data_IF_529257874094
#
_entry.id   IF_529257874094
#
_cell.length_a   1.000
_cell.length_b   1.000
_cell.length_c   1.000
_cell.angle_alpha   90.00
_cell.angle_beta   90.00
_cell.angle_gamma   90.00
#
_symmetry.space_group_name_H-M   'P 1'
#
loop_
_entity.id
_entity.type
_entity.pdbx_description
1 polymer ?
#
# COMPACT_ATOMS: atom_id res chain seq x y z
N UNK A 1 1.35 -36.67 -12.84
CA UNK A 1 0.69 -36.20 -11.63
C UNK A 1 0.18 -36.09 -10.46
N UNK A 2 0.86 -35.31 -10.07
CA UNK A 2 1.73 -35.16 -8.50
C UNK A 2 0.03 -34.55 -7.76
N UNK A 3 -0.21 -36.13 -6.85
CA UNK A 3 -1.80 -35.18 -6.64
C UNK A 3 -1.64 -34.63 -5.62
N UNK A 4 -0.85 -33.64 -5.39
CA UNK A 4 -0.86 -32.61 -4.18
C UNK A 4 -1.33 -31.17 -4.58
N UNK A 5 -2.08 -31.67 -5.52
CA UNK A 5 -2.52 -30.01 -5.74
C UNK A 5 -3.70 -30.02 -6.43
N UNK A 6 -4.08 -30.62 -5.02
CA UNK A 6 -6.62 -30.39 -5.77
C UNK A 6 -6.65 -28.80 -5.93
N UNK A 7 -7.63 -28.05 -6.34
CA UNK A 7 -8.39 -27.18 -6.29
C UNK A 7 -8.64 -26.43 -5.05
N UNK A 8 -9.13 -27.68 -4.36
CA UNK A 8 -9.23 -27.37 -2.78
C UNK A 8 -8.13 -26.96 -1.99
N UNK A 9 -7.27 -27.53 -2.55
CA UNK A 9 -6.04 -27.02 -1.69
C UNK A 9 -5.44 -25.68 -1.73
N UNK A 10 -5.38 -24.93 -2.85
CA UNK A 10 -5.32 -24.15 -4.17
C UNK A 10 -5.70 -22.82 -3.27
N UNK A 11 -7.09 -22.54 -2.67
CA UNK A 11 -8.06 -21.75 -2.30
C UNK A 11 -7.97 -21.55 -0.60
N UNK A 12 -7.33 -22.76 0.05
CA UNK A 12 -7.40 -22.89 1.10
C UNK A 12 -6.13 -22.45 1.15
N UNK A 13 -5.10 -22.51 0.79
CA UNK A 13 -3.88 -21.43 0.56
C UNK A 13 -4.27 -20.23 0.43
N UNK A 14 -4.73 -19.26 -0.56
CA UNK A 14 -5.09 -18.23 -0.98
C UNK A 14 -6.00 -17.77 0.41
N UNK A 15 -6.78 -18.15 0.91
CA UNK A 15 -7.24 -17.94 2.21
C UNK A 15 -6.57 -17.62 3.64
N UNK A 16 -5.74 -18.02 3.35
CA UNK A 16 -4.33 -18.07 4.66
C UNK A 16 -3.41 -17.22 4.74
N UNK A 17 -3.36 -17.03 2.54
CA UNK A 17 -2.12 -16.10 2.72
C UNK A 17 -2.57 -14.40 2.85
N UNK A 18 -4.21 -14.44 2.59
CA UNK A 18 -5.24 -13.39 2.69
C UNK A 18 -5.27 -12.93 4.17
N UNK A 19 -5.65 -13.67 4.77
CA UNK A 19 -5.61 -14.09 6.10
C UNK A 19 -4.35 -13.48 7.03
N UNK A 20 -3.57 -13.65 6.86
CA UNK A 20 -2.18 -13.58 6.89
C UNK A 20 -1.49 -12.23 6.56
N UNK A 21 -1.90 -11.86 5.65
CA UNK A 21 -1.04 -10.47 4.96
C UNK A 21 -2.70 -9.23 5.52
N UNK A 22 -3.51 -10.03 6.10
CA UNK A 22 -4.75 -8.61 6.79
C UNK A 22 -3.82 -8.67 8.25
N UNK A 23 -3.44 -9.38 8.90
CA UNK A 23 -2.81 -9.74 10.21
C UNK A 23 -1.82 -8.72 10.58
N UNK A 24 -0.70 -9.48 8.98
CA UNK A 24 0.24 -8.55 8.57
C UNK A 24 0.20 -6.85 8.79
N UNK A 25 -0.44 -6.66 7.86
CA UNK A 25 -0.92 -5.39 7.78
C UNK A 25 -1.84 -4.41 8.79
N UNK A 26 -2.39 -5.26 10.01
CA UNK A 26 -2.72 -4.31 11.14
C UNK A 26 -1.78 -4.12 12.21
N UNK A 27 -0.78 -4.79 11.35
CA UNK A 27 0.72 -4.00 12.73
C UNK A 27 0.90 -2.57 11.92
N UNK A 28 0.75 -2.05 10.79
CA UNK A 28 1.55 -1.26 10.41
C UNK A 28 0.24 0.09 10.98
N UNK A 29 -1.02 -0.16 11.52
CA UNK A 29 -1.82 1.12 11.51
C UNK A 29 -2.27 0.86 14.05
N UNK A 30 -1.82 0.03 14.07
CA UNK A 30 -2.08 -0.16 15.40
C UNK A 30 -1.22 0.55 16.30
N UNK A 31 -0.01 1.51 15.89
CA UNK A 31 0.41 2.57 16.59
C UNK A 31 -0.58 4.01 16.66
N UNK A 32 -1.42 4.26 15.88
CA UNK A 32 -2.13 5.65 15.31
C UNK A 32 -2.76 5.59 16.57
N UNK A 33 -3.54 4.44 17.33
CA UNK A 33 -4.98 5.50 18.38
C UNK A 33 -4.08 4.94 19.71
N UNK A 34 -2.78 4.37 19.83
CA UNK A 34 -1.78 4.62 21.31
C UNK A 34 -1.06 5.53 21.39
N UNK A 35 -0.59 6.64 20.28
CA UNK A 35 0.07 7.58 20.50
C UNK A 35 0.39 8.42 21.45
N UNK A 36 -0.52 8.75 22.28
CA UNK A 36 -0.69 9.82 23.38
C UNK A 36 -0.18 8.78 24.98
N UNK A 37 -0.85 7.47 24.76
CA UNK A 37 -0.67 6.77 25.85
C UNK A 37 0.82 6.41 25.88
N UNK A 38 1.34 6.18 24.48
CA UNK A 38 3.00 5.89 24.61
C UNK A 38 3.56 6.84 25.02
N UNK A 39 3.29 8.22 24.25
CA UNK A 39 3.59 9.83 24.96
C UNK A 39 3.38 9.58 26.12
N UNK A 40 2.42 9.81 27.07
CA UNK A 40 2.81 9.97 28.30
C UNK A 40 3.21 9.28 29.01
N UNK A 41 3.72 7.97 28.91
CA UNK A 41 4.21 6.52 29.67
C UNK A 41 5.93 6.90 29.66
N UNK A 42 6.18 7.29 28.06
CA UNK A 42 7.46 7.24 27.79
C UNK A 42 8.13 9.12 27.85
N UNK A 43 7.33 9.71 27.62
CA UNK A 43 7.53 11.52 28.29
C UNK A 43 8.33 11.74 26.77
N UNK A 44 7.73 11.45 25.73
CA UNK A 44 8.26 11.61 24.63
C UNK A 44 6.98 12.51 24.14
N UNK A 45 7.14 12.93 22.58
CA UNK A 45 6.61 14.16 21.86
C UNK A 45 6.58 13.30 20.41
N UNK A 46 5.31 13.83 19.93
CA UNK A 46 4.86 13.16 18.54
C UNK A 46 5.74 13.26 17.51
N UNK A 47 7.05 13.88 17.29
CA UNK A 47 8.26 13.74 16.92
C UNK A 47 9.20 12.44 16.96
N UNK A 48 8.80 12.05 18.50
CA UNK A 48 9.93 10.84 18.39
C UNK A 48 8.83 9.67 17.89
N UNK A 49 7.75 9.73 17.95
CA UNK A 49 6.41 8.59 17.17
C UNK A 49 6.62 9.21 15.74
N UNK A 50 6.24 10.15 15.17
CA UNK A 50 6.67 10.35 13.88
C UNK A 50 8.24 9.90 13.27
N UNK A 51 9.23 9.84 14.08
CA UNK A 51 10.32 9.03 13.94
C UNK A 51 10.27 7.52 13.30
N UNK A 52 9.52 6.92 14.41
CA UNK A 52 9.31 5.29 14.36
C UNK A 52 8.47 5.09 13.60
N UNK A 53 7.61 5.54 13.14
CA UNK A 53 6.72 5.81 11.96
C UNK A 53 6.98 5.52 10.56
N UNK A 54 8.02 6.95 10.30
CA UNK A 54 8.94 7.04 9.31
C UNK A 54 10.08 6.02 9.45
N UNK A 55 10.65 6.01 10.03
CA UNK A 55 11.83 4.77 10.09
C UNK A 55 11.37 3.38 9.09
N UNK A 56 10.42 2.66 10.43
CA UNK A 56 9.49 1.70 9.63
C UNK A 56 8.77 1.78 8.38
N UNK A 57 8.41 2.99 8.02
CA UNK A 57 8.20 2.69 6.21
C UNK A 57 9.25 2.79 5.26
N UNK A 58 10.36 3.44 5.58
CA UNK A 58 11.15 4.06 5.30
C UNK A 58 12.38 2.21 4.85
N UNK A 59 12.40 1.90 6.33
CA UNK A 59 13.27 0.34 6.22
C UNK A 59 12.43 -0.95 5.55
N UNK A 60 11.33 -0.41 5.42
CA UNK A 60 10.06 -2.06 4.91
C UNK A 60 10.60 -1.36 3.85
N UNK A 61 10.20 -0.44 2.82
CA UNK A 61 10.30 -0.13 1.61
C UNK A 61 11.78 -0.49 1.15
N UNK A 62 12.46 0.23 1.74
CA UNK A 62 14.18 -0.45 1.07
C UNK A 62 14.51 -1.77 1.27
N UNK A 63 14.02 -2.58 2.20
CA UNK A 63 14.66 -3.73 2.74
C UNK A 63 13.21 -4.78 1.68
N UNK A 64 12.35 -4.12 1.51
CA UNK A 64 11.42 -5.04 -0.03
C UNK A 64 11.57 -5.24 -1.41
N UNK A 65 12.67 -4.31 -1.23
CA UNK A 65 13.77 -5.17 -2.98
C UNK A 65 14.42 -6.00 -2.45
N UNK A 66 15.50 -6.37 -0.92
CA UNK A 66 15.72 -7.13 -1.06
C UNK A 66 15.03 -8.67 -0.71
N UNK A 67 14.12 -8.62 0.06
CA UNK A 67 12.98 -9.60 0.04
C UNK A 67 12.65 -9.81 -1.44
N UNK A 68 12.49 -9.22 -2.41
CA UNK A 68 11.98 -9.32 -3.79
C UNK A 68 13.02 -10.27 -4.61
N UNK A 69 14.54 -9.69 -4.51
CA UNK A 69 15.57 -10.47 -4.96
C UNK A 69 15.51 -12.13 -4.51
N UNK A 70 15.83 -12.05 -2.96
CA UNK A 70 15.28 -13.18 -2.05
C UNK A 70 14.13 -14.07 -2.51
N UNK A 71 13.25 -13.88 -3.19
CA UNK A 71 12.07 -14.31 -3.39
C UNK A 71 12.68 -14.85 -4.77
N UNK A 72 13.63 -14.67 -5.82
CA UNK A 72 13.73 -15.08 -7.05
C UNK A 72 14.69 -16.11 -7.18
N UNK A 73 15.29 -15.67 -5.63
CA UNK A 73 16.50 -16.98 -5.91
C UNK A 73 16.14 -18.36 -4.46
N UNK A 74 15.44 -18.05 -3.63
CA UNK A 74 15.24 -19.15 -2.51
C UNK A 74 13.89 -19.71 -2.79
N UNK A 75 13.35 -20.51 -1.86
CA UNK A 75 12.19 -20.69 -1.63
C UNK A 75 11.32 -19.96 -1.17
N UNK A 76 9.69 -19.57 -1.82
CA UNK A 76 9.53 -18.59 -1.06
C UNK A 76 8.61 -18.85 0.24
N UNK A 77 7.98 -20.38 0.21
CA UNK A 77 7.27 -20.74 1.45
C UNK A 77 8.12 -20.56 2.94
N UNK A 78 9.38 -20.63 2.70
CA UNK A 78 10.27 -21.03 3.60
C UNK A 78 10.73 -19.18 4.21
N UNK A 79 10.68 -18.29 2.87
CA UNK A 79 10.51 -16.61 3.25
C UNK A 79 9.57 -16.14 3.56
N UNK A 80 8.67 -16.56 3.16
CA UNK A 80 7.44 -15.91 3.83
C UNK A 80 7.29 -16.45 5.32
N UNK A 81 7.81 -17.52 5.90
CA UNK A 81 7.29 -18.09 7.42
C UNK A 81 8.64 -16.98 7.96
N UNK A 82 10.21 -16.64 7.55
CA UNK A 82 10.89 -15.96 8.00
C UNK A 82 10.30 -14.75 8.40
N UNK A 83 9.95 -14.17 7.09
CA UNK A 83 9.36 -12.48 6.97
C UNK A 83 7.92 -12.51 8.12
N UNK A 84 7.05 -13.31 8.41
CA UNK A 84 6.29 -13.26 9.38
C UNK A 84 6.58 -13.48 10.88
N UNK A 85 7.88 -14.47 10.88
CA UNK A 85 8.90 -14.03 11.79
C UNK A 85 9.35 -13.15 12.82
N UNK A 86 10.04 -12.71 11.38
CA UNK A 86 10.81 -11.19 11.76
C UNK A 86 10.23 -9.88 11.58
N UNK A 87 8.89 -10.15 11.39
CA UNK A 87 7.50 -9.04 11.67
C UNK A 87 7.24 -9.58 13.00
N UNK A 88 6.35 -10.43 13.04
CA UNK A 88 5.67 -10.61 14.09
C UNK A 88 6.21 -10.66 15.85
N UNK A 89 7.08 -11.21 15.78
CA UNK A 89 8.01 -11.13 16.79
C UNK A 89 8.19 -9.83 17.45
N UNK A 90 9.00 -9.17 16.53
CA UNK A 90 9.19 -8.16 16.96
C UNK A 90 8.00 -6.96 17.29
N UNK A 91 7.02 -7.27 16.87
CA UNK A 91 5.67 -6.53 17.23
C UNK A 91 5.09 -6.94 18.18
N UNK A 92 5.38 -8.68 18.74
CA UNK A 92 4.73 -8.82 19.93
C UNK A 92 5.83 -8.17 20.66
N UNK A 93 7.09 -8.28 20.99
CA UNK A 93 8.02 -7.57 22.19
C UNK A 93 8.00 -6.12 22.20
N UNK A 94 7.21 -5.62 21.20
CA UNK A 94 6.87 -4.09 21.30
C UNK A 94 6.08 -3.69 22.34
N UNK A 95 5.09 -5.29 22.65
CA UNK A 95 4.52 -4.86 24.09
C UNK A 95 5.11 -4.98 25.54
N UNK A 96 6.29 -5.33 25.03
CA UNK A 96 7.45 -5.76 26.31
C UNK A 96 8.29 -4.13 26.85
N UNK A 97 7.67 -3.52 25.79
CA UNK A 97 8.85 -2.48 25.91
C UNK A 97 8.54 -1.58 27.32
N UNK A 98 9.99 -1.10 27.66
CA UNK A 98 9.87 -0.30 28.94
C UNK A 98 10.49 0.91 28.63
N UNK A 99 11.43 1.59 28.08
CA UNK A 99 11.61 2.63 27.14
C UNK A 99 11.28 2.67 25.64
N UNK A 100 11.16 4.33 25.13
CA UNK A 100 11.20 4.15 24.15
C UNK A 100 12.11 3.97 23.06
N UNK A 101 13.39 3.35 23.23
CA UNK A 101 14.50 3.15 22.32
C UNK A 101 14.00 1.89 22.24
N UNK A 102 13.73 0.78 23.14
CA UNK A 102 13.21 -0.69 22.90
C UNK A 102 12.09 -0.70 21.61
N UNK A 103 10.65 0.29 22.08
CA UNK A 103 10.48 0.46 21.11
C UNK A 103 10.67 0.32 19.55
N UNK A 104 11.34 1.70 19.83
CA UNK A 104 11.77 2.04 18.22
C UNK A 104 12.60 0.99 17.61
N UNK A 105 13.54 0.49 18.52
CA UNK A 105 14.32 -1.29 17.75
C UNK A 105 13.00 -2.23 17.61
N UNK A 106 12.37 -2.62 18.02
CA UNK A 106 11.54 -3.25 17.90
C UNK A 106 10.54 -3.16 16.64
N UNK A 107 9.97 -1.46 16.90
CA UNK A 107 9.22 -1.01 15.58
C UNK A 107 9.91 -1.32 14.06
N UNK A 108 11.38 -0.68 13.94
CA UNK A 108 11.96 -1.13 13.23
C UNK A 108 12.09 -2.31 12.99
N UNK A 109 12.41 -3.27 13.47
CA UNK A 109 12.42 -5.05 12.69
C UNK A 109 11.32 -5.39 12.72
N UNK A 110 10.07 -4.91 12.79
CA UNK A 110 9.06 -5.52 12.71
C UNK A 110 8.47 -5.03 10.65
N UNK A 111 9.25 -3.30 10.47
CA UNK A 111 9.14 -3.12 9.14
C UNK A 111 10.32 -4.11 7.91
N UNK A 112 11.09 -4.26 8.55
CA UNK A 112 11.92 -5.71 8.08
C UNK A 112 10.94 -6.43 7.19
N UNK A 113 9.68 -7.14 8.02
CA UNK A 113 9.19 -8.40 8.18
C UNK A 113 7.81 -7.88 7.16
N UNK A 114 7.24 -6.74 7.11
CA UNK A 114 6.52 -6.46 6.20
C UNK A 114 6.94 -6.13 5.02
N UNK A 115 7.92 -5.71 4.59
CA UNK A 115 8.52 -5.24 3.63
C UNK A 115 8.45 -6.26 2.77
N UNK A 116 8.90 -7.52 3.32
CA UNK A 116 8.22 -8.73 2.42
C UNK A 116 6.99 -8.92 2.01
N UNK A 117 6.09 -8.72 2.36
CA UNK A 117 4.28 -9.06 2.18
C UNK A 117 4.53 -9.11 1.14
N UNK A 118 4.53 -7.93 -0.22
CA UNK A 118 4.24 -7.99 -1.45
C UNK A 118 4.94 -8.62 -2.10
N UNK A 119 6.20 -8.72 -2.40
CA UNK A 119 7.30 -9.64 -3.32
C UNK A 119 6.61 -10.87 -3.12
N UNK A 120 6.98 -11.25 -1.58
CA UNK A 120 6.48 -12.82 -1.62
C UNK A 120 5.44 -13.22 -2.11
N UNK A 121 4.05 -12.97 -1.32
CA UNK A 121 2.87 -13.30 -1.71
C UNK A 121 2.57 -13.26 -3.54
N UNK A 122 2.71 -11.85 -4.05
CA UNK A 122 2.80 -12.02 -5.32
C UNK A 122 3.28 -12.94 -6.21
N UNK A 123 4.14 -13.38 -5.87
CA UNK A 123 5.07 -14.37 -6.48
C UNK A 123 4.53 -15.87 -6.48
N UNK A 124 4.17 -15.59 -5.01
CA UNK A 124 3.29 -16.87 -4.99
C UNK A 124 2.07 -17.44 -5.55
N UNK A 125 1.13 -15.94 -5.42
CA UNK A 125 -0.12 -15.76 -6.36
C UNK A 125 0.23 -16.30 -7.87
N UNK A 126 1.43 -15.66 -8.76
CA UNK A 126 1.67 -15.62 -10.01
C UNK A 126 1.98 -17.09 -10.33
N UNK A 127 2.68 -18.08 -9.61
CA UNK A 127 2.81 -19.19 -9.77
C UNK A 127 1.75 -20.46 -9.53
N UNK A 128 1.01 -20.20 -8.66
CA UNK A 128 -0.05 -21.08 -8.51
C UNK A 128 -1.76 -20.52 -8.87
N UNK A 129 -1.70 -19.84 -9.68
CA UNK A 129 -2.68 -19.82 -10.48
C UNK A 129 -2.53 -19.37 -11.99
N UNK A 130 -3.47 -19.33 -12.90
CA UNK A 130 -3.04 -19.24 -14.30
C UNK A 130 -3.50 -18.24 -14.36
N UNK A 131 -3.48 -17.55 -16.02
CA UNK A 131 -3.73 -15.98 -16.24
C UNK A 131 -5.29 -15.67 -15.90
N UNK A 132 -6.02 -16.65 -16.02
CA UNK A 132 -7.75 -16.45 -15.64
C UNK A 132 -7.75 -15.35 -14.75
N UNK A 133 -6.88 -16.72 -13.86
CA UNK A 133 -6.80 -16.50 -11.89
C UNK A 133 -6.34 -15.57 -11.47
N UNK A 134 -5.18 -15.34 -11.63
CA UNK A 134 -4.03 -14.67 -11.16
C UNK A 134 -5.03 -12.89 -11.08
N UNK A 135 -5.38 -12.76 -11.48
CA UNK A 135 -5.75 -11.41 -11.94
C UNK A 135 -6.41 -11.17 -10.21
N UNK A 136 -7.21 -11.80 -10.38
CA UNK A 136 -8.43 -11.68 -9.28
C UNK A 136 -7.85 -12.17 -7.47
N UNK A 137 -7.22 -13.00 -7.58
CA UNK A 137 -6.06 -13.30 -6.55
C UNK A 137 -5.33 -12.32 -6.38
N UNK A 138 -4.43 -11.81 -6.89
CA UNK A 138 -3.61 -10.50 -6.74
C UNK A 138 -4.49 -9.38 -6.21
N UNK A 139 -5.42 -9.32 -6.98
CA UNK A 139 -6.50 -8.39 -6.14
C UNK A 139 -7.24 -8.56 -5.12
N UNK A 140 -7.19 -9.43 -4.36
CA UNK A 140 -8.10 -10.00 -3.69
C UNK A 140 -6.81 -10.17 -2.22
N UNK A 141 -5.28 -10.24 -2.36
CA UNK A 141 -4.26 -10.16 -1.89
C UNK A 141 -3.64 -8.34 -1.38
N UNK A 142 -4.25 -7.36 -2.28
CA UNK A 142 -4.08 -6.40 -2.52
C UNK A 142 -5.50 -5.58 -1.75
N UNK A 143 -6.34 -6.00 -1.47
CA UNK A 143 -7.47 -5.42 -0.72
C UNK A 143 -7.02 -5.90 0.61
N UNK A 144 -6.12 -6.94 1.00
CA UNK A 144 -5.78 -7.58 2.32
C UNK A 144 -5.16 -6.57 3.63
N UNK A 145 -3.99 -5.58 2.37
CA UNK A 145 -3.39 -4.28 3.05
C UNK A 145 -4.52 -3.55 3.54
N UNK A 146 -5.49 -3.30 2.56
CA UNK A 146 -6.47 -2.13 3.20
C UNK A 146 -7.38 -2.00 4.40
N UNK A 147 -8.13 -3.76 4.58
CA UNK A 147 -8.47 -4.46 5.36
C UNK A 147 -7.74 -4.60 6.39
N UNK A 148 -6.19 -4.61 6.62
CA UNK A 148 -5.22 -5.21 7.54
C UNK A 148 -5.20 -3.59 8.42
N UNK A 149 -5.04 -3.08 7.60
CA UNK A 149 -4.83 -1.45 8.40
C UNK A 149 -5.99 -1.00 8.96
N UNK A 150 -7.54 -0.99 8.38
CA UNK A 150 -9.14 -1.18 9.60
C UNK A 150 -8.56 -1.89 10.23
N UNK A 151 -8.35 -3.30 10.46
CA UNK A 151 -8.59 -4.07 11.88
C UNK A 151 -7.41 -3.59 12.37
N UNK A 152 -6.39 -3.13 12.22
CA UNK A 152 -5.38 -2.79 13.37
C UNK A 152 -5.62 -1.56 13.62
N UNK A 153 -6.33 -0.50 13.27
CA UNK A 153 -7.00 0.63 13.46
C UNK A 153 -7.94 0.87 14.71
N UNK A 154 -8.40 -0.53 14.27
CA UNK A 154 -9.86 -0.75 14.84
C UNK A 154 -9.69 -1.62 16.79
N UNK A 155 -8.85 -2.67 16.59
CA UNK A 155 -8.60 -3.71 17.24
C UNK A 155 -7.40 -2.57 18.43
N UNK A 156 -6.66 -1.39 17.84
CA UNK A 156 -6.16 -0.76 19.11
C UNK A 156 -6.74 0.26 19.49
N UNK A 157 -7.81 0.78 18.67
CA UNK A 157 -8.87 2.30 19.16
C UNK A 157 -9.48 1.70 19.75
N UNK A 158 -10.59 0.42 19.66
CA UNK A 158 -11.36 -0.18 20.84
C UNK A 158 -10.79 -0.35 22.36
N UNK A 159 -9.82 -1.17 21.82
CA UNK A 159 -9.05 -1.93 23.19
C UNK A 159 -7.90 -1.42 23.90
N UNK A 160 -7.06 -0.42 23.51
CA UNK A 160 -6.02 0.60 24.03
C UNK A 160 -6.73 1.69 25.55
N UNK A 161 -7.87 1.76 24.71
CA UNK A 161 -8.91 2.65 26.65
C UNK A 161 -8.40 2.27 27.76
N UNK A 162 -9.02 0.34 27.70
CA UNK A 162 -9.42 -0.16 28.89
C UNK A 162 -8.22 -1.09 28.83
N UNK A 163 -7.28 -1.55 28.02
CA UNK A 163 -6.40 -2.63 28.25
C UNK A 163 -4.81 -2.15 28.25
N UNK A 164 -4.86 -1.10 27.75
CA UNK A 164 -3.52 -0.42 27.90
C UNK A 164 -2.90 -0.23 26.08
N UNK A 165 -2.03 0.32 25.87
CA UNK A 165 -1.20 0.64 24.44
C UNK A 165 -0.76 -1.00 24.36
N UNK A 166 -0.52 -1.81 25.25
CA UNK A 166 0.80 -3.18 24.94
C UNK A 166 0.04 -3.84 23.95
N UNK A 167 -1.26 -4.28 24.97
CA UNK A 167 -2.35 -5.56 24.63
C UNK A 167 -2.62 -5.17 22.88
N UNK A 168 -2.76 -4.29 22.47
CA UNK A 168 -3.13 -3.75 20.58
C UNK A 168 -2.10 -5.13 20.08
N UNK A 169 -0.76 -4.76 20.32
CA UNK A 169 0.30 -5.11 19.47
C UNK A 169 0.72 -6.84 19.56
N UNK A 170 -0.15 -7.33 21.28
CA UNK A 170 -0.55 -9.02 21.12
C UNK A 170 -1.43 -9.18 20.04
N UNK A 171 -2.54 -8.32 20.25
CA UNK A 171 -3.55 -8.71 19.41
C UNK A 171 -3.45 -9.11 18.06
N UNK A 172 -2.98 -7.85 17.71
CA UNK A 172 -2.45 -7.79 16.42
C UNK A 172 -1.46 -9.21 15.56
N UNK A 173 -0.25 -9.31 16.59
CA UNK A 173 0.69 -10.37 16.05
C UNK A 173 0.59 -11.29 16.20
N UNK A 174 -0.31 -12.07 17.60
CA UNK A 174 0.04 -13.37 18.29
C UNK A 174 -0.79 -13.64 16.97
N UNK A 175 -1.91 -13.67 16.38
CA UNK A 175 -2.66 -14.72 15.20
C UNK A 175 -2.04 -14.94 14.12
N UNK A 176 -1.16 -14.50 13.55
CA UNK A 176 -0.06 -14.85 12.76
C UNK A 176 1.29 -15.41 13.11
N UNK A 177 1.90 -15.46 15.00
CA UNK A 177 2.82 -16.40 15.07
C UNK A 177 1.50 -17.84 15.39
N UNK A 178 0.68 -17.91 15.13
CA UNK A 178 -0.26 -19.51 15.31
C UNK A 178 -0.25 -19.46 14.17
N UNK A 179 -0.72 -18.97 12.75
CA UNK A 179 -0.92 -19.19 11.39
C UNK A 179 0.37 -19.88 11.00
N UNK A 180 1.56 -19.83 11.60
CA UNK A 180 2.62 -20.32 11.19
C UNK A 180 2.66 -21.88 10.76
N UNK A 181 2.54 -22.93 11.76
CA UNK A 181 2.78 -23.58 11.68
C UNK A 181 1.38 -24.37 10.67
N UNK A 182 0.08 -23.63 10.69
CA UNK A 182 -0.91 -23.87 9.83
C UNK A 182 0.16 -24.06 8.28
N UNK A 183 0.49 -22.85 8.26
CA UNK A 183 0.67 -22.12 6.56
C UNK A 183 2.17 -22.98 6.51
N UNK A 184 2.63 -23.74 6.99
CA UNK A 184 3.74 -24.69 6.86
C UNK A 184 3.43 -26.00 6.64
N UNK A 185 2.19 -26.07 7.15
CA UNK A 185 1.33 -27.53 6.51
C UNK A 185 0.54 -27.32 5.17
N UNK A 186 -0.04 -26.21 5.16
CA UNK A 186 -1.04 -26.03 3.98
C UNK A 186 -0.22 -25.63 2.67
N UNK A 187 0.54 -24.33 3.05
CA UNK A 187 1.46 -24.18 1.94
C UNK A 187 2.68 -24.74 1.06
N UNK A 188 2.36 -25.40 0.05
CA UNK A 188 3.56 -25.97 -0.97
C UNK A 188 4.24 -25.00 -2.02
N UNK A 189 5.27 -25.21 -2.07
CA UNK A 189 5.81 -23.78 -2.92
C UNK A 189 5.60 -24.50 -4.40
N UNK A 190 4.92 -23.33 -5.41
CA UNK A 190 4.59 -23.80 -6.51
C UNK A 190 5.55 -24.08 -7.15
N UNK A 191 5.82 -24.90 -8.43
CA UNK A 191 6.71 -24.41 -9.10
C UNK A 191 6.84 -23.53 -9.76
N UNK A 192 7.92 -22.79 -10.34
CA UNK A 192 8.04 -21.79 -10.77
C UNK A 192 7.69 -21.31 -11.76
N UNK A 193 6.78 -20.32 -12.76
CA UNK A 193 6.65 -20.57 -13.97
C UNK A 193 5.63 -21.29 -14.62
N UNK A 194 5.07 -21.91 -13.53
CA UNK A 194 3.91 -23.56 -13.98
C UNK A 194 2.65 -23.28 -14.75
N UNK A 195 2.98 -22.14 -15.10
CA UNK A 195 1.20 -21.35 -15.70
C UNK A 195 1.99 -20.68 -16.89
N UNK A 196 2.79 -20.67 -16.84
CA UNK A 196 3.50 -19.81 -18.59
C UNK A 196 3.02 -20.70 -19.67
N UNK A 197 2.37 -20.24 -20.52
CA UNK A 197 2.22 -20.41 -21.84
C UNK A 197 3.77 -20.71 -22.12
N UNK A 198 4.01 -22.00 -22.70
CA UNK A 198 5.25 -22.37 -23.65
C UNK A 198 6.20 -22.88 -22.32
N UNK A 199 5.94 -22.79 -20.87
CA UNK A 199 7.02 -23.39 -20.05
C UNK A 199 6.31 -24.47 -19.32
N UNK A 200 4.89 -25.32 -19.83
CA UNK A 200 4.36 -26.22 -19.37
C UNK A 200 5.31 -27.60 -19.47
N UNK A 201 6.25 -27.98 -20.41
CA UNK A 201 7.01 -28.95 -20.60
C UNK A 201 8.77 -28.69 -20.64
N UNK A 202 9.11 -27.48 -20.19
CA UNK A 202 10.64 -27.18 -20.08
C UNK A 202 11.32 -27.18 -18.83
N UNK A 203 12.16 -27.93 -18.67
CA UNK A 203 12.89 -27.92 -17.00
C UNK A 203 13.68 -26.60 -17.10
N UNK A 204 13.46 -25.43 -17.83
CA UNK A 204 14.28 -24.26 -18.02
C UNK A 204 13.60 -23.43 -17.02
N UNK A 205 14.53 -23.25 -16.09
CA UNK A 205 14.54 -22.33 -15.08
C UNK A 205 14.85 -20.87 -15.97
N UNK A 206 13.83 -19.56 -15.78
CA UNK A 206 13.94 -18.39 -16.84
C UNK A 206 15.00 -17.47 -15.74
N UNK A 207 16.25 -17.60 -16.27
CA UNK A 207 16.99 -16.66 -15.54
C UNK A 207 17.31 -15.61 -16.16
N UNK A 208 16.29 -14.29 -16.12
CA UNK A 208 16.32 -13.42 -16.58
C UNK A 208 17.31 -12.49 -15.69
N UNK A 209 18.61 -12.13 -15.74
CA UNK A 209 19.73 -10.98 -14.79
C UNK A 209 19.03 -9.70 -15.12
N UNK A 210 18.20 -9.38 -14.33
CA UNK A 210 17.79 -7.77 -14.25
C UNK A 210 19.23 -7.49 -13.86
N UNK A 211 19.60 -6.24 -15.50
CA UNK A 211 20.20 -5.35 -15.20
C UNK A 211 19.78 -3.80 -14.73
N UNK A 212 21.05 -3.05 -14.11
CA UNK A 212 20.06 -1.79 -13.61
C UNK A 212 20.51 -1.07 -14.49
N UNK A 213 21.03 -1.06 -15.66
CA UNK A 213 20.70 -0.12 -16.80
C UNK A 213 19.28 -0.31 -17.11
N UNK A 214 18.65 -1.07 -17.36
CA UNK A 214 16.95 -1.18 -17.61
C UNK A 214 16.19 -0.44 -16.93
N UNK A 215 16.17 0.28 -15.69
CA UNK A 215 15.98 1.33 -14.94
C UNK A 215 15.95 2.05 -15.52
N UNK A 216 17.14 2.94 -16.28
CA UNK A 216 16.77 4.21 -16.47
C UNK A 216 16.07 4.24 -18.05
N UNK A 217 15.96 3.64 -18.52
CA UNK A 217 14.96 3.80 -19.73
C UNK A 217 13.41 4.13 -18.99
N UNK A 218 12.94 3.76 -17.97
CA UNK A 218 11.52 3.67 -17.57
C UNK A 218 11.68 5.27 -17.03
N UNK A 219 12.41 6.03 -16.89
CA UNK A 219 12.26 6.94 -16.22
C UNK A 219 12.46 8.29 -17.26
N UNK A 220 12.79 7.96 -18.92
CA UNK A 220 12.71 8.63 -19.99
C UNK A 220 11.05 8.89 -20.35
N UNK A 221 9.93 7.98 -19.71
CA UNK A 221 9.23 8.19 -19.83
C UNK A 221 8.42 8.89 -18.79
N UNK A 222 8.26 10.51 -19.52
CA UNK A 222 7.39 11.38 -18.93
C UNK A 222 6.50 11.17 -18.49
N UNK A 223 5.45 10.54 -18.32
CA UNK A 223 4.47 10.20 -17.68
C UNK A 223 4.90 9.10 -16.37
N UNK A 224 5.77 8.16 -16.36
CA UNK A 224 7.02 7.53 -15.08
C UNK A 224 7.09 8.81 -14.39
N UNK A 225 8.15 9.49 -15.35
CA UNK A 225 8.45 10.41 -13.82
C UNK A 225 7.69 11.26 -13.49
N UNK A 226 6.98 11.87 -13.85
CA UNK A 226 5.71 12.68 -13.12
C UNK A 226 4.90 12.08 -12.42
N UNK A 227 4.75 10.74 -12.88
CA UNK A 227 3.82 9.30 -11.65
C UNK A 227 4.76 9.00 -10.40
N UNK A 228 5.91 9.22 -10.68
CA UNK A 228 7.10 8.55 -9.06
C UNK A 228 7.11 10.01 -8.27
N UNK A 229 7.44 11.39 -9.04
CA UNK A 229 7.10 12.42 -7.81
C UNK A 229 5.83 12.51 -7.61
N UNK A 230 4.52 12.35 -8.21
CA UNK A 230 3.02 12.64 -7.79
C UNK A 230 2.77 11.44 -6.64
N UNK A 231 3.65 10.50 -6.91
CA UNK A 231 3.72 8.90 -5.57
C UNK A 231 4.33 9.52 -4.82
N UNK A 232 5.90 10.34 -4.46
CA UNK A 232 6.09 10.99 -3.42
C UNK A 232 5.09 11.94 -2.76
N UNK A 233 5.00 12.88 -3.64
CA UNK A 233 3.85 14.23 -2.73
C UNK A 233 2.49 14.01 -2.46
N UNK A 234 1.86 12.96 -3.31
CA UNK A 234 0.99 12.29 -3.12
C UNK A 234 0.57 11.05 -1.63
N UNK A 235 1.72 10.97 -1.51
CA UNK A 235 1.48 9.74 -0.23
C UNK A 235 2.23 10.25 0.80
N UNK A 236 2.82 11.97 1.34
CA UNK A 236 3.15 12.21 2.14
C UNK A 236 1.52 12.89 2.68
N UNK A 237 0.65 13.12 2.44
CA UNK A 237 -0.35 13.24 3.75
C UNK A 237 -0.87 12.04 4.00
N UNK A 238 -0.84 10.86 3.01
CA UNK A 238 -1.23 9.52 3.38
C UNK A 238 -0.39 8.64 4.40
N UNK A 239 0.57 9.15 4.62
CA UNK A 239 1.32 8.84 6.13
C UNK A 239 1.18 9.57 6.97
N UNK A 240 1.17 11.58 7.10
CA UNK A 240 0.74 11.61 8.05
C UNK A 240 -0.76 12.06 8.86
N UNK A 241 -1.76 12.01 7.71
CA UNK A 241 -3.02 12.47 8.25
C UNK A 241 -3.56 11.02 8.97
N UNK A 242 -3.45 10.08 8.02
CA UNK A 242 -3.83 8.29 9.10
C UNK A 242 -3.24 8.11 10.15
N UNK A 243 -1.87 8.51 10.33
CA UNK A 243 -1.49 8.28 11.32
C UNK A 243 -1.32 8.98 12.65
N UNK A 244 -1.89 10.32 12.63
CA UNK A 244 -1.94 11.04 13.38
C UNK A 244 -3.55 11.66 13.64
N UNK A 245 -3.93 11.02 12.93
CA UNK A 245 -5.84 11.81 12.48
C UNK A 245 -6.50 11.43 13.99
N UNK A 246 -6.42 10.22 14.54
CA UNK A 246 -6.99 9.96 15.90
C UNK A 246 -6.88 10.79 16.98
N UNK A 247 -5.16 10.89 17.03
CA UNK A 247 -4.89 11.54 18.37
C UNK A 247 -4.91 13.62 18.06
N UNK A 248 -5.22 13.77 16.85
CA UNK A 248 -6.07 14.89 16.50
C UNK A 248 -7.36 15.25 16.61
N UNK A 249 -8.18 14.32 16.54
CA UNK A 249 -9.30 14.10 17.26
C UNK A 249 -9.89 13.97 18.70
N UNK A 250 -8.66 13.31 19.29
CA UNK A 250 -8.83 13.30 20.71
C UNK A 250 -7.96 14.92 21.36
N UNK A 251 -6.97 15.03 20.99
CA UNK A 251 -6.28 16.33 21.63
C UNK A 251 -7.13 17.76 21.45
N UNK A 252 -7.36 17.50 19.83
CA UNK A 252 -7.93 19.14 19.13
C UNK A 252 -10.09 19.12 19.28
N UNK A 253 -10.81 17.69 19.18
CA UNK A 253 -11.66 17.79 19.42
C UNK A 253 -12.83 17.36 20.42
N UNK A 254 -11.51 16.91 21.37
CA UNK A 254 -12.08 16.61 22.55
C UNK A 254 -12.80 15.28 22.42
N UNK A 255 -12.71 14.70 21.46
CA UNK A 255 -13.44 12.93 21.55
C UNK A 255 -12.47 12.06 22.42
N UNK A 256 -13.74 11.10 23.00
CA UNK A 256 -13.13 10.05 23.55
C UNK A 256 -12.26 9.04 22.07
N UNK A 257 -11.41 7.93 22.86
CA UNK A 257 -10.61 7.09 21.97
C UNK A 257 -11.63 6.41 20.89
N UNK A 258 -12.79 5.96 21.34
CA UNK A 258 -13.98 5.33 20.56
C UNK A 258 -14.54 6.24 19.47
N UNK A 259 -14.52 7.27 19.86
CA UNK A 259 -15.67 8.61 19.17
C UNK A 259 -14.53 8.57 17.80
N UNK A 260 -12.92 9.29 18.07
CA UNK A 260 -12.25 9.29 17.34
C UNK A 260 -11.30 8.26 16.22
N UNK A 261 -11.61 6.73 16.96
CA UNK A 261 -11.31 5.61 16.02
C UNK A 261 -12.52 5.48 15.49
N UNK A 262 -13.51 5.53 15.18
CA UNK A 262 -14.85 5.56 14.80
C UNK A 262 -14.97 7.02 13.41
N UNK A 263 -14.35 8.16 13.96
CA UNK A 263 -13.95 9.12 12.70
C UNK A 263 -13.01 7.91 11.99
N UNK A 264 -11.89 7.94 12.50
CA UNK A 264 -10.94 7.13 11.19
C UNK A 264 -11.56 5.76 10.34
N UNK A 265 -12.47 5.19 11.00
CA UNK A 265 -13.25 4.17 10.22
C UNK A 265 -14.12 4.74 9.44
N UNK A 266 -14.89 6.16 9.12
CA UNK A 266 -15.88 6.69 8.43
C UNK A 266 -14.56 7.51 7.70
N UNK A 267 -13.29 8.23 7.48
CA UNK A 267 -12.34 8.01 6.61
C UNK A 267 -12.22 7.05 5.93
N UNK A 268 -11.83 5.97 6.30
CA UNK A 268 -11.33 4.68 5.94
C UNK A 268 -12.65 4.13 5.10
N UNK A 269 -13.87 4.18 5.07
CA UNK A 269 -15.03 3.58 4.42
C UNK A 269 -15.25 4.79 3.29
N UNK A 270 -14.87 5.84 3.24
CA UNK A 270 -14.63 6.95 2.35
C UNK A 270 -13.63 6.46 1.31
N UNK A 271 -12.42 6.45 1.76
CA UNK A 271 -11.59 5.64 1.30
C UNK A 271 -11.54 4.60 0.17
N UNK A 272 -12.44 3.74 0.65
CA UNK A 272 -12.70 2.31 -0.02
C UNK A 272 -13.52 2.66 -1.43
N UNK A 273 -14.58 3.71 -0.62
CA UNK A 273 -15.44 4.28 -1.47
C UNK A 273 -14.79 4.83 -3.21
N UNK A 274 -13.57 6.02 -2.85
CA UNK A 274 -12.84 6.48 -3.81
C UNK A 274 -12.04 5.48 -4.46
N UNK A 275 -11.57 4.33 -3.61
CA UNK A 275 -10.77 3.56 -4.76
C UNK A 275 -11.69 3.03 -5.73
N UNK A 276 -12.76 2.57 -5.45
CA UNK A 276 -14.09 1.99 -6.36
C UNK A 276 -14.66 2.75 -6.94
N UNK A 277 -14.66 3.67 -7.02
CA UNK A 277 -15.28 4.57 -7.75
C UNK A 277 -14.41 4.78 -8.56
N UNK A 278 -12.90 5.22 -8.71
CA UNK A 278 -11.89 5.65 -9.18
C UNK A 278 -11.72 4.46 -10.45
N UNK A 279 -11.62 3.51 -10.03
CA UNK A 279 -11.34 2.19 -11.37
C UNK A 279 -12.64 2.34 -12.21
N UNK A 280 -13.94 2.56 -11.90
CA UNK A 280 -14.52 2.00 -12.56
C UNK A 280 -15.14 3.36 -13.86
N UNK A 281 -14.77 4.80 -12.80
CA UNK A 281 -14.69 5.76 -13.41
C UNK A 281 -13.81 6.05 -14.83
N UNK A 282 -12.16 5.65 -14.00
CA UNK A 282 -11.34 5.77 -14.70
C UNK A 282 -11.12 4.93 -16.18
N UNK A 283 -11.67 3.68 -16.16
CA UNK A 283 -12.03 2.77 -17.25
C UNK A 283 -12.84 3.27 -18.35
N UNK A 284 -14.00 3.77 -17.93
CA UNK A 284 -14.94 4.77 -18.64
C UNK A 284 -14.01 5.85 -19.31
N UNK A 285 -13.39 6.44 -18.09
CA UNK A 285 -12.68 7.79 -19.02
C UNK A 285 -12.00 7.12 -19.63
N UNK A 286 -11.22 6.13 -19.53
CA UNK A 286 -9.95 5.82 -20.54
C UNK A 286 -10.25 5.79 -22.00
N UNK A 287 -11.60 4.74 -22.14
CA UNK A 287 -12.05 4.10 -23.17
C UNK A 287 -13.12 5.60 -24.05
N UNK A 288 -13.07 6.31 -23.43
CA UNK A 288 -13.69 7.81 -24.10
C UNK A 288 -12.41 9.08 -24.81
N UNK A 289 -11.43 8.82 -23.55
CA UNK A 289 -9.89 9.79 -24.22
C UNK A 289 -9.40 9.52 -22.62
N UNK A 290 -8.00 8.78 -23.23
CA UNK A 290 -6.73 8.71 -22.68
C UNK A 290 -6.64 9.89 -21.64
N UNK A 291 -6.69 11.03 -22.19
CA UNK A 291 -6.05 12.25 -21.01
C UNK A 291 -7.14 12.49 -20.34
N UNK A 292 -8.33 12.03 -20.22
CA UNK A 292 -9.26 12.12 -19.24
C UNK A 292 -9.04 11.89 -17.97
N UNK A 293 -8.12 10.79 -17.58
CA UNK A 293 -7.73 9.71 -16.23
C UNK A 293 -7.45 10.69 -15.77
N UNK A 294 -6.15 10.72 -16.23
CA UNK A 294 -4.62 11.78 -15.55
C UNK A 294 -5.71 13.32 -15.08
N UNK A 295 -6.31 14.13 -15.84
CA UNK A 295 -7.03 15.29 -15.40
C UNK A 295 -8.04 14.78 -14.47
N UNK A 296 -9.11 14.01 -14.19
CA UNK A 296 -10.38 13.91 -13.65
C UNK A 296 -9.40 13.47 -12.71
N UNK A 297 -8.47 12.38 -12.19
CA UNK A 297 -7.92 11.92 -10.67
C UNK A 297 -7.39 13.34 -10.07
N UNK A 298 -6.76 14.70 -11.28
CA UNK A 298 -6.15 15.88 -10.64
C UNK A 298 -7.19 16.70 -10.07
N UNK A 299 -8.33 17.09 -10.59
CA UNK A 299 -9.42 17.55 -9.97
C UNK A 299 -9.82 16.91 -8.76
N UNK A 300 -10.01 15.48 -9.10
CA UNK A 300 -10.37 15.06 -7.42
C UNK A 300 -9.63 15.56 -6.51
N UNK A 301 -8.28 15.13 -6.53
CA UNK A 301 -7.37 15.08 -5.81
C UNK A 301 -7.09 16.72 -5.29
N UNK A 302 -7.01 17.92 -5.81
CA UNK A 302 -7.38 19.32 -5.47
C UNK A 302 -8.48 19.69 -5.17
N UNK A 303 -9.53 18.80 -5.45
CA UNK A 303 -11.07 19.46 -4.20
C UNK A 303 -10.93 18.47 -3.15
N UNK A 304 -10.15 17.12 -3.07
CA UNK A 304 -9.92 16.39 -1.61
C UNK A 304 -9.22 17.57 -0.93
N UNK A 305 -8.32 18.20 -1.17
CA UNK A 305 -7.79 19.21 -0.31
C UNK A 305 -8.46 19.73 0.30
N UNK A 306 -9.70 20.95 -0.32
CA UNK A 306 -10.69 21.64 0.53
C UNK A 306 -11.43 20.98 1.37
N UNK A 307 -11.78 19.73 0.91
CA UNK A 307 -12.80 18.89 1.89
C UNK A 307 -11.99 18.64 3.15
N UNK A 308 -10.73 17.94 2.83
CA UNK A 308 -9.56 17.58 4.17
C UNK A 308 -9.52 18.99 4.96
N UNK A 309 -9.01 19.92 4.60
CA UNK A 309 -8.83 21.04 5.38
C UNK A 309 -10.14 21.33 5.92
N UNK A 310 -11.40 21.59 4.81
CA UNK A 310 -12.37 21.54 5.67
C UNK A 310 -13.04 20.54 7.15
N UNK A 311 -12.91 19.63 6.77
CA UNK A 311 -13.22 18.63 8.05
C UNK A 311 -12.07 18.72 9.52
N UNK A 312 -11.05 18.81 9.26
CA UNK A 312 -9.44 19.85 9.97
C UNK A 312 -10.27 20.88 10.97
N UNK A 313 -10.97 21.74 10.31
CA UNK A 313 -11.26 23.15 10.98
C UNK A 313 -12.59 23.65 11.27
N UNK A 314 -13.25 22.08 10.88
CA UNK A 314 -14.72 21.72 11.49
C UNK A 314 -14.69 22.11 12.78
N UNK A 315 -15.67 23.06 13.34
CA UNK A 315 -15.74 23.81 14.45
C UNK A 315 -16.51 22.57 15.35
N UNK A 316 -16.02 21.46 15.64
CA UNK A 316 -16.51 20.08 16.18
C UNK A 316 -17.25 20.82 17.90
N UNK A 317 -18.11 20.20 18.17
CA UNK A 317 -19.01 20.67 19.61
C UNK A 317 -19.33 19.17 20.42
N UNK A 318 -18.52 19.18 21.43
CA UNK A 318 -18.74 17.87 21.62
C UNK A 318 -20.20 17.44 22.17
N UNK A 319 -20.01 15.91 22.19
CA UNK A 319 -21.55 15.72 22.73
C UNK A 319 -22.89 15.68 21.73
N UNK A 320 -22.65 16.90 20.55
CA UNK A 320 -23.49 17.17 19.62
C UNK A 320 -23.48 15.93 18.64
N UNK A 321 -24.24 14.78 18.20
CA UNK A 321 -24.61 14.17 17.34
C UNK A 321 -24.28 14.21 16.23
N UNK A 322 -25.09 15.38 15.50
CA UNK A 322 -25.04 16.35 14.15
C UNK A 322 -23.99 16.61 14.28
N UNK A 323 -23.12 17.93 15.03
CA UNK A 323 -22.09 17.67 14.51
C UNK A 323 -20.84 16.57 14.70
N UNK A 324 -20.94 15.57 15.02
CA UNK A 324 -20.25 14.15 15.16
C UNK A 324 -20.36 13.74 13.47
N UNK A 325 -21.88 13.61 12.89
CA UNK A 325 -22.09 13.16 11.90
C UNK A 325 -21.81 14.20 10.72
N UNK A 326 -21.78 15.34 11.09
CA UNK A 326 -20.85 16.17 9.93
C UNK A 326 -19.79 16.08 9.29
N UNK A 327 -18.98 16.17 10.43
CA UNK A 327 -17.43 15.71 10.46
C UNK A 327 -17.40 14.43 9.75
N UNK A 328 -17.94 13.61 10.64
CA UNK A 328 -17.64 12.11 9.56
C UNK A 328 -18.20 11.99 8.15
N UNK A 329 -18.88 12.75 7.88
CA UNK A 329 -19.12 12.71 6.73
C UNK A 329 -18.57 13.62 6.19
N UNK A 330 -17.75 14.81 6.10
CA UNK A 330 -17.07 15.42 5.37
C UNK A 330 -15.36 14.68 5.51
N UNK A 331 -15.04 13.70 6.63
CA UNK A 331 -14.29 13.14 6.36
C UNK A 331 -14.37 11.74 5.52
N UNK A 332 -15.53 11.42 5.07
CA UNK A 332 -15.61 10.07 4.07
C UNK A 332 -15.64 11.18 3.07
N UNK A 333 -16.34 12.07 2.27
CA UNK A 333 -16.00 12.51 1.15
C UNK A 333 -14.23 13.08 0.64
N UNK A 334 -13.96 13.56 1.91
CA UNK A 334 -12.51 13.77 1.65
C UNK A 334 -12.07 12.80 1.21
N UNK A 335 -11.58 11.49 2.07
CA UNK A 335 -11.23 10.61 1.56
C UNK A 335 -11.67 10.03 0.38
N UNK A 336 -12.83 9.60 0.18
CA UNK A 336 -13.31 9.67 -1.42
C UNK A 336 -12.77 10.32 -2.39
N UNK A 337 -12.55 11.79 -2.38
CA UNK A 337 -11.67 12.18 -3.11
C UNK A 337 -10.79 12.11 -3.49
N UNK A 338 -9.80 12.06 -2.43
CA UNK A 338 -8.18 12.06 -2.60
C UNK A 338 -7.68 10.60 -3.33
N UNK A 339 -8.60 9.44 -2.86
CA UNK A 339 -8.76 7.93 -3.16
C UNK A 339 -9.24 7.65 -4.41
N UNK A 340 -9.53 8.42 -4.57
CA UNK A 340 -10.10 8.39 -6.04
C UNK A 340 -9.13 8.03 -7.31
N UNK A 341 -7.86 8.77 -7.05
CA UNK A 341 -6.34 8.91 -7.86
C UNK A 341 -5.89 7.34 -7.73
N UNK A 342 -5.81 6.84 -6.31
CA UNK A 342 -4.86 5.50 -6.56
C UNK A 342 -5.44 4.38 -7.56
N UNK A 343 -6.15 3.94 -8.14
CA UNK A 343 -6.13 2.79 -9.22
C UNK A 343 -6.20 3.50 -10.16
N UNK A 344 -6.26 4.51 -10.60
CA UNK A 344 -5.99 5.59 -12.30
C UNK A 344 -4.71 5.53 -12.04
N UNK A 345 -3.92 6.05 -11.22
CA UNK A 345 -2.44 5.84 -11.59
C UNK A 345 -1.72 4.63 -11.87
N UNK A 346 -2.04 3.19 -11.21
CA UNK A 346 -1.63 2.37 -11.52
C UNK A 346 -2.30 1.50 -12.99
N UNK A 347 -3.27 2.12 -13.10
CA UNK A 347 -3.63 2.22 -14.59
C UNK A 347 -2.60 2.68 -15.31
N UNK A 348 -2.11 4.27 -15.13
CA UNK A 348 -1.53 4.50 -16.14
C UNK A 348 0.26 4.00 -16.26
N UNK A 349 0.27 3.80 -14.94
CA UNK A 349 1.54 3.09 -14.95
C UNK A 349 1.57 1.91 -16.06
N UNK A 350 0.68 0.98 -15.81
CA UNK A 350 0.48 -0.42 -16.73
C UNK A 350 0.16 0.25 -18.19
N UNK A 351 -0.37 1.31 -18.73
CA UNK A 351 -0.57 1.49 -20.09
C UNK A 351 0.42 2.23 -21.08
N UNK A 352 1.12 3.02 -20.24
CA UNK A 352 2.73 3.56 -20.76
C UNK A 352 3.98 2.46 -20.67
N UNK A 353 3.94 1.44 -20.42
CA UNK A 353 5.10 0.95 -19.99
C UNK A 353 4.70 -0.80 -20.86
N UNK A 354 5.87 -1.21 -21.40
CA UNK A 354 5.48 -2.59 -22.20
C UNK A 354 5.57 -3.90 -21.17
N UNK A 355 4.78 -4.96 -21.05
CA UNK A 355 4.45 -5.92 -20.30
C UNK A 355 5.82 -6.75 -19.59
N UNK A 356 6.50 -6.20 -20.18
CA UNK A 356 8.03 -7.19 -19.78
C UNK A 356 8.52 -6.06 -18.53
N UNK A 357 7.83 -4.52 -18.41
CA UNK A 357 9.10 -3.36 -17.66
C UNK A 357 7.95 -3.66 -16.59
N UNK A 358 6.37 -3.75 -16.40
CA UNK A 358 5.17 -4.06 -15.29
C UNK A 358 6.00 -4.42 -13.92
N UNK A 359 6.53 -5.03 -13.77
CA UNK A 359 7.31 -5.80 -12.48
C UNK A 359 8.24 -4.31 -12.07
N UNK A 360 9.48 -3.76 -12.87
CA UNK A 360 10.64 -3.11 -12.44
C UNK A 360 9.31 -1.46 -11.85
N UNK A 361 8.51 -1.42 -12.63
CA UNK A 361 7.88 -0.01 -12.50
C UNK A 361 6.79 -0.03 -11.33
N UNK A 362 6.49 -1.22 -11.17
CA UNK A 362 5.57 -1.14 -9.71
C UNK A 362 6.92 -1.10 -8.48
N UNK A 363 7.78 -1.55 -9.07
CA UNK A 363 8.84 -1.74 -7.54
C UNK A 363 9.14 -0.69 -7.63
N UNK A 364 9.86 0.87 -8.50
CA UNK A 364 10.06 2.26 -8.26
C UNK A 364 8.86 2.81 -7.59
N UNK A 365 7.17 2.69 -8.63
CA UNK A 365 6.36 3.10 -7.61
C UNK A 365 6.46 2.87 -6.41
N UNK A 366 6.09 1.65 -5.75
CA UNK A 366 6.06 1.24 -4.23
C UNK A 366 7.49 2.11 -3.38
N UNK A 367 7.79 1.93 -3.79
CA UNK A 367 9.60 2.52 -3.06
C UNK A 367 9.28 4.08 -3.51
N UNK A 368 8.64 5.04 -3.94
CA UNK A 368 8.53 6.41 -4.15
C UNK A 368 7.43 6.61 -3.21
N UNK A 369 6.12 5.56 -2.99
CA UNK A 369 4.81 5.96 -2.29
C UNK A 369 5.35 5.90 -1.01
N UNK A 370 6.36 4.83 -0.53
CA UNK A 370 6.95 4.12 0.75
C UNK A 370 7.17 5.03 0.95
N UNK A 371 8.28 6.06 0.31
CA UNK A 371 9.23 7.23 0.80
C UNK A 371 8.62 8.50 1.33
N UNK A 372 7.41 8.73 0.43
CA UNK A 372 6.58 9.88 0.70
C UNK A 372 5.64 9.37 1.83
N UNK A 373 5.40 8.38 2.13
CA UNK A 373 4.68 7.88 3.50
C UNK A 373 5.35 7.77 4.76
N UNK A 374 6.67 7.28 4.87
CA UNK A 374 7.29 7.75 5.73
C UNK A 374 8.08 9.13 6.04
N UNK A 375 8.23 10.02 5.32
CA UNK A 375 8.20 11.43 4.86
C UNK A 375 7.24 12.15 5.70
N UNK A 376 5.71 11.85 5.25
CA UNK A 376 4.18 12.42 6.22
C UNK A 376 4.78 11.77 7.60
N UNK A 377 5.27 10.90 8.24
CA UNK A 377 5.17 10.04 9.51
C UNK A 377 6.22 11.11 10.34
N UNK A 378 6.93 11.23 9.72
CA UNK A 378 8.50 12.07 10.04
C UNK A 378 8.15 13.61 10.10
N UNK A 379 7.76 14.00 9.04
CA UNK A 379 7.24 15.59 9.03
C UNK A 379 6.07 15.77 9.93
N UNK A 380 5.21 15.06 10.06
CA UNK A 380 3.94 15.03 10.77
C UNK A 380 4.10 14.85 12.07
N UNK A 381 4.82 14.21 12.32
CA UNK A 381 5.32 14.37 14.36
C UNK A 381 6.42 15.82 14.34
N UNK A 382 7.82 15.69 13.68
CA UNK A 382 8.31 17.25 14.07
C UNK A 382 7.35 18.37 13.32
N UNK A 383 6.87 18.73 12.71
CA UNK A 383 5.94 19.73 12.63
C UNK A 383 4.96 20.33 14.03
N UNK A 384 4.39 18.77 14.63
CA UNK A 384 3.40 19.92 15.61
C UNK A 384 4.29 19.62 16.41
N UNK A 385 5.54 19.54 16.69
CA UNK A 385 6.11 20.00 18.17
C UNK A 385 6.47 21.67 17.91
N UNK A 386 7.13 21.53 16.33
CA UNK A 386 7.23 23.44 16.28
C UNK A 386 6.10 23.97 16.11
N UNK A 387 4.52 23.49 15.51
CA UNK A 387 3.86 24.35 15.26
C UNK A 387 2.47 24.45 16.85
N UNK A 388 3.38 23.06 17.63
CA UNK A 388 2.00 23.45 18.87
C UNK A 388 0.36 22.40 18.70
N UNK A 389 0.19 22.32 17.19
CA UNK A 389 -1.05 21.80 16.83
C UNK A 389 -0.93 20.70 16.05
N UNK A 390 -1.92 19.71 16.06
CA UNK A 390 -1.57 18.44 15.29
C UNK A 390 -2.46 18.70 13.66
N UNK A 391 -3.79 19.75 13.98
CA UNK A 391 -4.79 20.43 13.05
C UNK A 391 -4.05 21.29 12.42
N UNK A 392 -2.62 21.69 12.52
CA UNK A 392 -2.25 23.08 11.36
C UNK A 392 -1.53 21.60 10.46
N UNK A 393 -0.31 20.81 11.08
CA UNK A 393 -0.04 19.33 10.54
C UNK A 393 -0.36 19.23 9.51
N UNK A 394 -1.76 18.21 9.65
CA UNK A 394 -2.30 17.74 8.97
C UNK A 394 -3.40 18.31 7.58
N UNK A 395 -3.16 20.06 8.31
CA UNK A 395 -3.56 20.47 6.92
C UNK A 395 -2.54 21.35 6.20
N UNK A 396 -1.46 20.92 6.34
CA UNK A 396 -0.17 21.17 5.67
C UNK A 396 0.03 20.14 5.17
N UNK A 397 -0.04 19.20 5.70
CA UNK A 397 -0.01 17.81 4.87
C UNK A 397 -0.73 17.59 3.53
N UNK A 398 -1.91 17.93 3.58
CA UNK A 398 -2.80 17.79 3.01
C UNK A 398 -2.68 19.00 2.05
N UNK A 399 -2.06 20.40 2.13
CA UNK A 399 -1.55 21.22 0.57
C UNK A 399 -0.81 20.14 0.32
N UNK A 400 0.41 19.25 0.17
CA UNK A 400 0.97 18.16 -0.95
C UNK A 400 0.26 17.76 -1.58
N UNK A 401 -1.30 17.59 -1.61
CA UNK A 401 -2.15 17.21 -2.99
C UNK A 401 -2.07 18.02 -3.86
N UNK A 402 -2.15 19.42 -3.29
CA UNK A 402 -1.80 20.50 -4.61
C UNK A 402 -0.74 20.17 -5.61
N UNK A 403 0.42 20.14 -5.33
CA UNK A 403 1.53 19.45 -6.07
C UNK A 403 1.29 17.81 -6.62
N UNK A 404 1.04 17.13 -5.74
CA UNK A 404 -0.13 16.07 -6.60
C UNK A 404 -0.99 16.07 -7.73
N UNK A 405 -1.81 16.98 -7.76
CA UNK A 405 -2.73 17.51 -8.45
C UNK A 405 -1.82 18.00 -9.77
N UNK A 406 -1.03 18.99 -9.47
CA UNK A 406 -0.63 19.97 -10.69
C UNK A 406 0.33 18.76 -11.67
N UNK A 407 1.06 17.73 -10.62
CA UNK A 407 1.96 16.52 -11.36
C UNK A 407 0.80 16.03 -12.49
N UNK A 408 -0.03 15.37 -11.88
CA UNK A 408 -0.84 15.03 -12.50
C UNK A 408 -2.03 15.64 -14.11
N UNK A 409 -1.98 16.85 -13.58
CA UNK A 409 -2.22 18.04 -14.88
C UNK A 409 -1.62 17.94 -15.97
N UNK A 410 -0.05 17.61 -15.45
CA UNK A 410 0.74 17.58 -16.14
C UNK A 410 1.01 16.62 -16.92
N UNK A 411 0.79 15.73 -16.09
CA UNK A 411 0.63 13.64 -16.94
C UNK A 411 -0.37 14.12 -17.83
N UNK A 412 -1.56 14.73 -17.95
CA UNK A 412 -2.32 14.34 -18.87
C UNK A 412 -2.14 14.76 -20.40
N UNK A 413 -1.09 15.93 -20.58
CA UNK A 413 -0.46 16.01 -21.88
C UNK A 413 0.10 14.95 -22.68
N UNK A 414 1.22 14.05 -21.85
CA UNK A 414 1.89 13.14 -22.34
C UNK A 414 1.10 12.09 -21.96
N UNK A 415 0.38 11.46 -21.54
CA UNK A 415 0.20 10.47 -21.31
C UNK A 415 -0.52 9.56 -22.54
N UNK A 416 -1.62 10.06 -23.25
CA UNK A 416 -1.91 9.79 -24.30
C UNK A 416 -1.35 9.73 -25.35
N UNK A 417 -0.30 10.73 -25.51
CA UNK A 417 0.50 10.53 -26.70
C UNK A 417 1.74 9.57 -26.24
N UNK A 418 2.28 8.84 -25.33
CA UNK A 418 2.95 7.77 -25.01
C UNK A 418 2.23 6.78 -24.75
N UNK A 419 0.76 6.41 -24.69
CA UNK A 419 -0.19 5.52 -24.68
C UNK A 419 0.27 5.36 -26.44
N UNK A 420 -0.07 5.45 -27.18
CA UNK A 420 -0.47 5.79 -28.49
C UNK A 420 0.77 5.67 -29.24
N UNK A 421 2.09 6.32 -28.40
CA UNK A 421 3.26 5.18 -29.61
C UNK A 421 3.51 4.22 -28.66
N UNK A 422 3.44 3.74 -27.54
CA UNK A 422 3.44 2.17 -27.30
C UNK A 422 2.79 1.42 -27.70
N UNK A 423 1.46 1.70 -28.02
CA UNK A 423 0.37 0.87 -28.79
C UNK A 423 0.84 0.95 -30.33
N UNK A 424 1.60 1.60 -31.03
CA UNK A 424 1.86 1.97 -32.55
C UNK A 424 3.16 1.01 -32.21
N UNK A 425 4.23 1.01 -31.41
CA UNK A 425 5.43 -0.08 -31.46
C UNK A 425 4.94 -1.29 -31.36
N UNK A 426 3.97 -1.64 -30.78
CA UNK A 426 3.38 -3.21 -29.82
C UNK A 426 2.73 -3.71 -31.32
N UNK A 427 2.10 -3.00 -32.22
CA UNK A 427 1.64 -3.56 -33.33
C UNK A 427 2.65 -3.83 -34.52
N UNK A 428 3.19 -2.79 -34.69
CA UNK A 428 4.68 -2.87 -35.55
C UNK A 428 5.26 -4.31 -34.97
N UNK A 429 5.55 -4.55 -34.09
CA UNK A 429 6.43 -5.80 -33.29
C UNK A 429 5.69 -7.17 -33.74
N UNK A 430 4.30 -6.99 -33.79
CA UNK A 430 3.29 -8.08 -33.84
C UNK A 430 3.33 -8.49 -35.43
N UNK A 431 3.61 -7.45 -35.97
CA UNK A 431 3.49 -7.57 -38.02
C UNK A 431 4.56 -8.10 -37.86
N UNK A 432 5.98 -7.68 -37.35
CA UNK A 432 7.06 -8.12 -37.78
C UNK A 432 7.40 -10.03 -37.35
N UNK A 433 6.36 -10.21 -36.21
CA UNK A 433 6.75 -11.93 -35.59
C UNK A 433 5.65 -12.61 -36.46
N UNK A 434 4.79 -12.17 -37.13
CA UNK A 434 3.49 -13.01 -37.95
C UNK A 434 4.48 -13.23 -39.03
N UNK A 435 5.38 -11.79 -39.91
CA UNK A 435 5.69 -11.94 -41.15
C UNK A 435 7.17 -13.49 -40.92
N UNK A 436 8.01 -13.52 -39.84
CA UNK A 436 8.66 -14.08 -39.25
C UNK A 436 8.35 -15.69 -39.29
N UNK A 437 7.21 -15.96 -38.54
CA UNK A 437 6.57 -16.99 -38.18
C UNK A 437 6.20 -17.64 -39.71
N UNK A 438 5.23 -16.67 -40.89
CA UNK A 438 5.03 -16.97 -42.15
C UNK A 438 6.26 -17.84 -42.87
N UNK A 439 7.38 -16.87 -42.96
CA UNK A 439 8.38 -17.17 -43.39
C UNK A 439 8.80 -18.57 -43.05
N UNK A 440 8.96 -19.31 -41.26
CA UNK A 440 9.44 -20.04 -41.13
C UNK A 440 8.34 -21.05 -41.87
N UNK A 441 7.32 -21.30 -41.67
CA UNK A 441 6.30 -22.50 -42.04
C UNK A 441 6.05 -22.46 -43.57
N UNK A 442 6.95 -21.19 -44.28
CA UNK A 442 6.99 -21.73 -46.05
C UNK A 442 8.24 -22.57 -46.02
N UNK A 443 9.56 -22.29 -45.33
CA UNK A 443 10.67 -23.14 -45.53
C UNK A 443 10.81 -24.78 -44.90
N UNK A 444 9.68 -25.35 -44.35
CA UNK A 444 9.48 -25.94 -43.61
C UNK A 444 8.60 -27.03 -44.78
#
# INVERSE_FOLDING_TARGET
>A
MDETSTPLNRKRAVFFLFLMLVILNADQMVMSPVIGLIENEFNVTDSHIGLIGGVFSIVGALVSLIWGYLTDVYNRKWLLIASILVGEIPCLLSATATSFGQLFFWRVLTGIGIGASFPISYSLAGDMFGHKERGKVVSLLGLATTVGGIVGMLVAGYTAGFLGWRIPFILVSAPNLILVPIIMNILQEPKRGAHEEGFEQAEVQYKYKVKFSDYGNLIKVRTNLLLFFQGIFGTIPWGAIPYFMVEFFRREKEMDLNQATTMFLLFSLGSIAGNLIGGFVGEKLYSKSKRLVPLISAITTILGVFFTVWAFRYPYIPGQFSSFVLLGTLGFVAAMLDSYTGPNVKMMLLNVNEPKDRGRIFSIFNLTDSVGTGIGKFIGGALSVALGTLGSVLEISAYFWFACGFLLMLASWYFEMEVDKLNKQMRELAEIEELEEKEEKTQK
#
